data_IF_959489676955
#
_entry.id   IF_959489676955
#
_cell.length_a   1.000
_cell.length_b   1.000
_cell.length_c   1.000
_cell.angle_alpha   90.00
_cell.angle_beta   90.00
_cell.angle_gamma   90.00
#
_symmetry.space_group_name_H-M   'P 1'
#
loop_
_entity.id
_entity.type
_entity.pdbx_description
1 polymer ?
#
# COMPACT_ATOMS: atom_id res chain seq x y z
N UNK A 1 29.61 -4.51 -46.60
CA UNK A 1 29.05 -4.23 -45.53
C UNK A 1 29.62 -2.11 -45.89
N UNK A 2 29.20 -1.15 -47.00
CA UNK A 2 29.81 0.06 -46.31
C UNK A 2 29.09 0.93 -45.49
N UNK A 3 30.62 0.93 -44.94
CA UNK A 3 30.53 1.79 -43.46
C UNK A 3 30.09 3.32 -43.79
N UNK A 4 29.01 3.92 -43.61
CA UNK A 4 28.44 5.24 -44.63
C UNK A 4 28.54 6.59 -43.68
N UNK A 5 30.08 6.43 -43.59
CA UNK A 5 30.77 7.86 -42.53
C UNK A 5 29.88 9.29 -42.76
N UNK A 6 29.12 9.27 -44.14
CA UNK A 6 28.66 10.54 -44.83
C UNK A 6 27.65 10.42 -43.61
N UNK A 7 27.12 10.01 -43.57
CA UNK A 7 25.54 9.68 -42.71
C UNK A 7 25.75 9.65 -41.03
N UNK A 8 27.23 9.14 -40.64
CA UNK A 8 27.76 9.66 -39.26
C UNK A 8 28.48 10.97 -38.95
N UNK A 9 28.54 11.57 -40.11
CA UNK A 9 29.01 12.89 -39.90
C UNK A 9 27.63 13.74 -39.84
N UNK A 10 26.78 13.60 -40.70
CA UNK A 10 25.55 14.23 -40.41
C UNK A 10 25.10 14.26 -39.34
N UNK A 11 25.26 12.93 -38.63
CA UNK A 11 24.12 12.57 -37.23
C UNK A 11 24.87 13.10 -36.08
N UNK A 12 26.49 13.09 -35.97
CA UNK A 12 27.03 13.96 -35.29
C UNK A 12 27.03 15.32 -35.30
N UNK A 13 26.91 15.90 -36.66
CA UNK A 13 26.45 17.69 -36.56
C UNK A 13 25.26 18.02 -36.17
N UNK A 14 24.47 17.28 -36.70
CA UNK A 14 22.69 17.04 -36.04
C UNK A 14 23.15 17.04 -34.16
N UNK A 15 23.87 16.12 -33.80
CA UNK A 15 23.79 15.93 -32.20
C UNK A 15 24.18 17.21 -31.85
N UNK A 16 25.73 17.75 -32.09
CA UNK A 16 26.17 18.86 -31.74
C UNK A 16 25.56 20.29 -31.69
N UNK A 17 24.16 20.39 -32.74
CA UNK A 17 23.52 21.43 -32.91
C UNK A 17 22.18 21.73 -31.84
N UNK A 18 21.91 19.95 -31.45
CA UNK A 18 20.88 19.66 -29.67
C UNK A 18 21.71 20.73 -29.31
N UNK A 19 22.91 19.93 -29.12
CA UNK A 19 23.42 20.21 -27.77
C UNK A 19 23.55 21.86 -27.16
N UNK A 20 24.14 22.48 -28.58
CA UNK A 20 24.15 24.10 -28.74
C UNK A 20 22.64 24.85 -28.36
N UNK A 21 22.00 24.19 -28.98
CA UNK A 21 20.61 24.66 -28.29
C UNK A 21 19.96 24.92 -27.20
N UNK A 22 20.17 23.17 -26.59
CA UNK A 22 20.26 23.58 -25.32
C UNK A 22 20.77 24.61 -24.07
N UNK A 23 22.27 24.62 -24.79
CA UNK A 23 23.28 25.65 -23.81
C UNK A 23 22.35 26.89 -23.94
N UNK A 24 21.90 27.15 -25.08
CA UNK A 24 21.69 28.68 -25.61
C UNK A 24 20.09 29.66 -25.19
N UNK A 25 19.62 28.25 -25.00
CA UNK A 25 18.28 28.24 -24.37
C UNK A 25 18.54 28.46 -22.62
N UNK A 26 19.37 27.31 -21.95
CA UNK A 26 19.56 27.53 -21.00
C UNK A 26 20.14 29.05 -19.86
N UNK A 27 21.04 29.71 -21.09
CA UNK A 27 21.67 30.51 -21.24
C UNK A 27 20.51 32.24 -21.34
N UNK A 28 19.04 31.74 -22.18
CA UNK A 28 18.59 32.87 -22.43
C UNK A 28 18.71 33.64 -23.86
N UNK A 29 19.95 33.16 -24.46
CA UNK A 29 20.14 33.51 -25.75
C UNK A 29 19.34 33.04 -26.60
N UNK A 30 18.03 32.09 -26.58
CA UNK A 30 17.34 31.43 -27.60
C UNK A 30 16.53 30.97 -27.26
N UNK A 31 15.40 31.43 -28.33
CA UNK A 31 13.52 31.14 -28.11
C UNK A 31 13.79 29.51 -28.14
N UNK A 32 12.63 29.42 -26.99
CA UNK A 32 12.29 27.64 -27.38
C UNK A 32 11.15 27.64 -27.70
N UNK A 33 10.24 26.01 -28.80
CA UNK A 33 9.46 26.47 -29.22
C UNK A 33 8.46 25.93 -27.96
N UNK A 34 7.34 26.39 -27.72
CA UNK A 34 6.73 26.34 -26.68
C UNK A 34 5.83 25.14 -27.15
N UNK A 35 4.96 24.18 -26.08
CA UNK A 35 3.77 23.98 -26.98
C UNK A 35 2.40 24.46 -26.06
N UNK A 36 1.55 24.24 -26.14
CA UNK A 36 -0.16 24.48 -26.29
C UNK A 36 -0.50 24.37 -24.86
N UNK A 37 -1.24 24.97 -24.25
CA UNK A 37 -1.36 25.12 -22.94
C UNK A 37 -2.36 23.65 -22.39
N UNK A 38 -3.16 23.03 -23.56
CA UNK A 38 -3.48 21.85 -22.83
C UNK A 38 -2.71 20.54 -23.42
N UNK A 39 -1.34 20.70 -24.07
CA UNK A 39 -0.88 19.87 -24.06
C UNK A 39 0.28 19.57 -22.87
N UNK A 40 0.77 20.98 -22.71
CA UNK A 40 0.98 20.95 -20.92
C UNK A 40 0.22 20.68 -19.68
N UNK A 41 -1.14 20.74 -19.64
CA UNK A 41 -1.89 20.17 -19.17
C UNK A 41 -1.95 18.34 -18.68
N UNK A 42 -1.78 18.02 -20.29
CA UNK A 42 -1.52 16.39 -20.53
C UNK A 42 -0.61 15.85 -19.78
N UNK A 43 0.45 16.45 -20.36
CA UNK A 43 1.94 15.93 -20.07
C UNK A 43 1.81 16.10 -17.93
N UNK A 44 1.69 17.07 -17.43
CA UNK A 44 1.81 17.08 -16.16
C UNK A 44 0.99 16.34 -15.68
N UNK A 45 -0.30 15.99 -15.79
CA UNK A 45 -1.22 15.21 -15.24
C UNK A 45 -0.35 13.48 -15.46
N UNK A 46 -0.13 13.48 -16.50
CA UNK A 46 0.71 11.86 -16.72
C UNK A 46 2.26 11.76 -16.14
N UNK A 47 2.62 13.08 -15.72
CA UNK A 47 3.54 13.01 -14.64
C UNK A 47 3.25 12.00 -13.42
N UNK A 48 1.97 12.95 -12.81
CA UNK A 48 1.78 12.97 -11.99
C UNK A 48 1.22 11.21 -11.71
N UNK A 49 0.31 10.95 -12.49
CA UNK A 49 -0.10 9.58 -13.12
C UNK A 49 0.48 8.37 -12.39
N UNK A 50 1.98 8.84 -13.16
CA UNK A 50 3.10 7.91 -13.27
C UNK A 50 3.96 7.62 -11.68
N UNK A 51 3.91 8.99 -11.08
CA UNK A 51 4.49 8.89 -10.52
C UNK A 51 3.90 8.21 -9.05
N UNK A 52 2.96 8.77 -8.50
CA UNK A 52 1.40 8.22 -8.40
C UNK A 52 1.32 6.87 -7.69
N UNK A 53 1.57 6.34 -9.10
CA UNK A 53 1.24 4.77 -9.01
C UNK A 53 2.19 4.46 -8.92
N UNK A 54 3.43 4.41 -9.12
CA UNK A 54 5.23 4.24 -8.77
C UNK A 54 5.22 3.71 -7.51
N UNK A 55 4.59 5.09 -6.77
CA UNK A 55 4.90 4.92 -5.08
C UNK A 55 3.87 4.15 -4.58
N UNK A 56 2.86 3.94 -4.99
CA UNK A 56 1.33 3.29 -4.50
C UNK A 56 1.54 1.79 -4.65
N UNK A 57 1.89 1.63 -5.93
CA UNK A 57 2.67 -0.09 -6.42
C UNK A 57 4.02 -0.40 -5.74
N UNK A 58 4.87 0.39 -5.15
CA UNK A 58 6.06 -0.14 -4.54
C UNK A 58 5.62 -0.20 -3.12
N UNK A 59 4.47 0.34 -2.12
CA UNK A 59 4.37 0.40 -0.85
C UNK A 59 3.18 -1.04 -1.01
N UNK A 60 2.60 -0.91 -2.07
CA UNK A 60 1.43 -1.96 -1.65
C UNK A 60 2.04 -3.83 -1.80
N UNK A 61 3.72 -3.54 -2.76
CA UNK A 61 3.95 -4.72 -3.14
C UNK A 61 4.75 -5.27 -1.48
N UNK A 62 5.28 -4.16 -0.71
CA UNK A 62 6.38 -4.19 0.29
C UNK A 62 5.11 -4.43 1.36
N UNK A 63 3.57 -4.18 1.29
CA UNK A 63 2.60 -4.75 2.53
C UNK A 63 2.50 -6.12 2.25
N UNK A 64 2.10 -6.58 0.82
CA UNK A 64 2.10 -7.84 0.63
C UNK A 64 2.78 -8.64 0.94
N UNK A 65 4.22 -8.57 0.85
CA UNK A 65 5.44 -9.04 0.77
C UNK A 65 6.45 -8.28 1.73
N UNK A 66 6.27 -8.20 3.13
CA UNK A 66 7.19 -7.12 3.24
C UNK A 66 8.71 -7.78 3.41
N UNK A 67 9.51 -8.63 3.32
CA UNK A 67 10.22 -9.21 3.30
C UNK A 67 11.33 -8.69 1.66
N UNK A 68 12.30 -7.95 1.41
CA UNK A 68 12.80 -7.56 0.14
C UNK A 68 13.47 -8.69 -0.73
N UNK A 69 14.15 -9.66 0.19
CA UNK A 69 14.70 -10.61 -0.36
C UNK A 69 12.99 -11.76 -1.32
N UNK A 70 12.55 -11.70 -0.48
CA UNK A 70 11.08 -12.62 -0.95
C UNK A 70 10.73 -11.74 -2.17
N UNK A 71 10.16 -10.61 -2.19
CA UNK A 71 10.20 -9.64 -3.21
C UNK A 71 11.35 -9.92 -4.67
N UNK A 72 12.32 -9.63 -4.58
CA UNK A 72 13.50 -9.61 -5.71
C UNK A 72 13.07 -11.02 -6.33
N UNK A 73 13.00 -12.09 -5.25
CA UNK A 73 13.06 -13.52 -5.78
C UNK A 73 11.42 -13.54 -6.54
N UNK A 74 10.55 -13.24 -5.88
CA UNK A 74 9.45 -13.57 -7.31
C UNK A 74 9.29 -12.56 -8.26
N UNK A 75 10.03 -11.31 -8.05
CA UNK A 75 10.04 -10.85 -9.58
C UNK A 75 11.09 -11.27 -10.55
N UNK A 76 11.99 -11.81 -10.11
CA UNK A 76 12.97 -12.82 -11.13
C UNK A 76 12.23 -13.68 -11.41
N UNK A 77 11.75 -14.74 -10.65
CA UNK A 77 10.57 -15.91 -11.21
C UNK A 77 9.78 -15.19 -12.30
N UNK A 78 9.04 -14.24 -11.69
CA UNK A 78 8.19 -13.96 -12.58
C UNK A 78 8.63 -12.74 -14.31
N UNK A 79 10.30 -12.78 -14.32
CA UNK A 79 10.79 -12.35 -15.78
C UNK A 79 11.08 -13.55 -16.47
N UNK A 80 11.54 -15.01 -15.45
CA UNK A 80 11.72 -15.93 -16.38
C UNK A 80 10.92 -17.06 -16.65
N UNK A 81 9.47 -16.58 -16.65
CA UNK A 81 8.29 -17.51 -16.25
C UNK A 81 8.50 -19.07 -15.70
N UNK A 82 9.08 -18.61 -14.74
CA UNK A 82 9.13 -19.96 -13.84
C UNK A 82 7.99 -19.99 -12.48
N UNK A 83 7.93 -21.32 -12.22
CA UNK A 83 6.95 -21.09 -11.66
C UNK A 83 7.52 -20.97 -10.09
N UNK A 84 6.70 -19.81 -8.83
CA UNK A 84 7.60 -19.61 -8.08
C UNK A 84 7.68 -20.68 -6.71
N UNK A 85 9.06 -20.57 -5.91
CA UNK A 85 8.67 -21.52 -5.18
C UNK A 85 7.52 -21.69 -3.94
N UNK A 86 7.06 -23.17 -3.38
CA UNK A 86 6.30 -22.62 -2.68
C UNK A 86 6.42 -22.32 -1.42
N UNK A 87 6.77 -21.20 -0.60
CA UNK A 87 7.22 -20.45 0.48
C UNK A 87 6.12 -20.76 1.14
N UNK A 88 6.03 -21.11 2.38
CA UNK A 88 5.44 -21.31 3.90
C UNK A 88 5.49 -19.88 4.28
N UNK A 89 4.49 -19.45 4.58
CA UNK A 89 3.88 -17.95 5.59
C UNK A 89 4.41 -18.30 7.07
N UNK A 90 5.15 -17.55 7.63
CA UNK A 90 5.61 -17.14 8.67
C UNK A 90 4.16 -18.19 9.96
N UNK A 91 3.12 -17.36 9.78
CA UNK A 91 1.77 -18.64 10.26
C UNK A 91 1.72 -19.87 10.05
N UNK A 92 2.18 -20.66 8.99
CA UNK A 92 2.80 -21.64 8.67
C UNK A 92 3.35 -22.66 9.20
N UNK A 93 5.12 -21.47 8.96
CA UNK A 93 5.91 -22.14 10.54
C UNK A 93 5.72 -22.30 11.48
N UNK A 94 4.79 -21.73 12.48
CA UNK A 94 4.63 -21.92 13.92
C UNK A 94 3.52 -22.58 13.57
N UNK A 95 2.82 -22.57 13.17
CA UNK A 95 1.64 -23.77 12.70
C UNK A 95 2.29 -25.52 12.61
N UNK A 96 3.71 -25.80 11.55
CA UNK A 96 3.72 -26.62 11.86
C UNK A 96 4.57 -27.11 13.41
N UNK A 97 5.45 -26.35 14.08
CA UNK A 97 6.33 -26.73 15.13
C UNK A 97 4.91 -26.65 16.34
N UNK A 98 3.77 -25.98 16.37
CA UNK A 98 2.87 -26.07 17.14
C UNK A 98 2.04 -27.39 17.24
N UNK A 99 1.89 -27.89 15.66
CA UNK A 99 1.14 -29.21 16.00
C UNK A 99 2.32 -30.71 16.26
N UNK A 100 3.39 -30.30 15.91
CA UNK A 100 4.52 -31.74 16.29
C UNK A 100 4.95 -31.20 17.79
N UNK A 101 4.89 -29.93 18.41
CA UNK A 101 5.18 -30.19 19.90
C UNK A 101 4.20 -30.63 20.26
N UNK A 102 2.82 -30.23 20.02
CA UNK A 102 1.59 -31.09 20.74
C UNK A 102 1.36 -32.53 20.47
N UNK A 103 1.98 -33.09 19.06
CA UNK A 103 1.85 -34.75 19.15
C UNK A 103 3.10 -35.00 20.23
N UNK A 104 4.40 -34.45 20.45
CA UNK A 104 5.78 -35.22 21.33
C UNK A 104 5.03 -34.75 22.56
N UNK A 105 4.23 -33.74 22.94
CA UNK A 105 3.77 -34.03 24.59
C UNK A 105 2.69 -34.90 24.69
N UNK A 106 2.23 -35.97 24.18
CA UNK A 106 1.53 -37.25 24.11
C UNK A 106 0.01 -37.06 24.33
N UNK A 107 -0.84 -38.07 23.62
CA UNK A 107 -2.19 -37.85 23.92
C UNK A 107 -2.56 -37.46 25.15
N UNK A 108 -4.11 -37.00 25.33
CA UNK A 108 -4.46 -37.11 27.05
C UNK A 108 -3.81 -35.25 27.52
N UNK A 109 -2.61 -34.94 27.05
CA UNK A 109 -2.56 -33.54 27.86
C UNK A 109 -3.04 -32.39 27.46
N UNK A 110 -4.24 -31.64 28.01
CA UNK A 110 -4.83 -29.95 27.37
C UNK A 110 -4.13 -29.83 26.82
N UNK A 111 -3.13 -29.27 27.09
CA UNK A 111 -2.01 -28.38 26.41
C UNK A 111 -1.55 -29.36 24.91
N UNK A 112 -1.03 -29.97 25.05
CA UNK A 112 -0.93 -30.95 23.74
C UNK A 112 -2.13 -30.70 22.76
N UNK A 113 -3.12 -30.85 22.61
CA UNK A 113 -4.72 -30.92 22.37
C UNK A 113 -4.43 -29.28 21.64
N UNK A 114 -4.48 -28.52 22.62
CA UNK A 114 -4.59 -27.25 22.37
C UNK A 114 -3.50 -26.68 21.47
N UNK A 115 -2.34 -27.14 21.60
CA UNK A 115 -1.25 -26.56 20.51
C UNK A 115 -1.53 -27.36 19.01
N UNK A 116 -2.20 -28.37 19.09
CA UNK A 116 -2.20 -28.88 17.62
C UNK A 116 -3.69 -28.09 17.00
N UNK A 117 -4.69 -28.01 17.90
CA UNK A 117 -5.53 -26.81 17.75
C UNK A 117 -4.99 -25.33 17.17
N UNK A 118 -4.19 -25.19 17.94
CA UNK A 118 -4.00 -23.69 17.49
C UNK A 118 -3.23 -23.26 15.99
N UNK A 119 -1.99 -24.72 16.00
CA UNK A 119 -1.48 -24.95 15.28
C UNK A 119 -2.14 -25.24 13.99
N UNK A 120 -3.21 -25.91 13.43
CA UNK A 120 -4.19 -26.29 12.10
C UNK A 120 -4.37 -24.81 11.96
N UNK A 121 -5.25 -24.14 13.05
CA UNK A 121 -5.89 -22.76 12.83
C UNK A 121 -4.78 -21.71 12.33
N UNK A 122 -3.34 -21.89 12.66
CA UNK A 122 -1.98 -21.04 12.36
C UNK A 122 -1.86 -21.36 10.62
N UNK A 123 -1.63 -22.53 10.40
CA UNK A 123 -1.85 -23.11 8.95
C UNK A 123 -2.65 -22.35 8.28
N UNK A 124 -3.90 -22.48 8.17
CA UNK A 124 -5.04 -21.96 7.84
C UNK A 124 -5.31 -20.76 7.23
N UNK A 125 -4.53 -19.69 8.70
CA UNK A 125 -4.26 -18.37 8.57
C UNK A 125 -3.42 -18.24 7.85
N UNK A 126 -2.62 -18.75 7.38
CA UNK A 126 -1.28 -18.77 6.30
C UNK A 126 -2.03 -19.72 5.12
N UNK A 127 -2.19 -19.92 5.11
CA UNK A 127 -3.33 -20.21 3.50
C UNK A 127 -4.16 -19.49 3.04
N UNK A 128 -5.09 -18.95 4.40
CA UNK A 128 -6.02 -17.18 3.66
C UNK A 128 -5.25 -16.18 3.39
N UNK A 129 -3.91 -16.36 3.82
CA UNK A 129 -2.67 -14.99 3.36
C UNK A 129 -2.30 -15.21 2.43
N UNK A 130 -1.60 -16.06 2.04
CA UNK A 130 -1.37 -16.55 0.54
C UNK A 130 -2.36 -16.00 -0.62
N UNK A 131 -3.29 -16.59 -0.30
CA UNK A 131 -4.62 -16.56 -1.32
C UNK A 131 -4.79 -15.20 -1.49
N UNK A 132 -4.80 -14.33 -0.79
CA UNK A 132 -5.30 -13.37 0.03
C UNK A 132 -3.86 -11.86 -1.40
N UNK A 133 -2.81 -12.34 -0.75
CA UNK A 133 -1.33 -12.00 -2.05
C UNK A 133 -1.61 -12.60 -3.37
N UNK A 134 -1.71 -13.79 -3.62
CA UNK A 134 -2.13 -14.16 -4.92
C UNK A 134 -3.18 -13.08 -5.75
N UNK A 135 -4.41 -13.19 -4.54
CA UNK A 135 -5.71 -12.18 -5.64
C UNK A 135 -5.04 -10.83 -5.76
N UNK A 136 -5.01 -10.29 -4.72
CA UNK A 136 -3.77 -8.91 -4.77
C UNK A 136 -3.26 -8.75 -6.01
N UNK A 137 -1.97 -9.92 -5.94
CA UNK A 137 -1.22 -9.43 -7.17
C UNK A 137 -1.73 -9.51 -8.21
N UNK A 138 -2.81 -10.29 -8.85
CA UNK A 138 -3.27 -10.75 -10.42
C UNK A 138 -4.71 -9.14 -10.44
N UNK A 139 -5.17 -8.77 -9.49
CA UNK A 139 -6.39 -7.82 -9.61
C UNK A 139 -5.96 -6.47 -9.51
N UNK A 140 -4.85 -5.73 -8.62
CA UNK A 140 -4.10 -4.64 -8.67
C UNK A 140 -2.91 -4.82 -8.74
N UNK A 141 -1.95 -4.95 -8.32
CA UNK A 141 -0.40 -5.16 -8.39
C UNK A 141 0.16 -5.18 -9.64
N UNK A 142 -0.43 -6.34 -10.51
CA UNK A 142 -0.20 -6.69 -12.24
C UNK A 142 -0.38 -5.87 -13.30
N UNK A 143 -1.63 -5.35 -12.84
CA UNK A 143 -2.43 -4.18 -13.93
C UNK A 143 -1.46 -2.62 -13.95
N UNK A 144 -1.52 -2.44 -12.88
CA UNK A 144 -0.34 -1.27 -12.46
C UNK A 144 1.25 -1.45 -12.93
N UNK A 145 1.79 -2.48 -12.36
CA UNK A 145 3.09 -2.98 -13.34
C UNK A 145 2.72 -2.81 -14.51
N UNK A 146 1.64 -3.55 -15.58
CA UNK A 146 1.66 -3.20 -16.77
C UNK A 146 1.73 -1.72 -17.59
N UNK A 147 0.59 -1.08 -16.83
CA UNK A 147 0.70 0.12 -16.95
C UNK A 147 1.96 0.89 -17.00
N UNK A 148 3.01 0.67 -16.36
CA UNK A 148 4.10 1.45 -16.01
C UNK A 148 5.07 0.87 -16.63
N UNK A 149 4.82 -0.51 -17.50
CA UNK A 149 6.12 -0.94 -18.11
C UNK A 149 6.05 -1.14 -19.43
N UNK A 150 5.07 -0.87 -19.64
CA UNK A 150 3.94 -0.47 -21.24
C UNK A 150 4.18 1.22 -21.46
N UNK A 151 2.50 1.15 -21.15
CA UNK A 151 2.17 2.60 -21.78
C UNK A 151 3.00 3.66 -20.87
N UNK A 152 3.26 3.97 -19.92
CA UNK A 152 4.25 5.47 -19.22
C UNK A 152 5.50 5.37 -20.20
N UNK A 153 5.93 4.13 -20.06
CA UNK A 153 7.53 3.79 -20.55
C UNK A 153 7.32 4.14 -22.41
N UNK A 154 6.23 4.19 -22.99
CA UNK A 154 5.90 4.15 -24.30
C UNK A 154 6.14 6.01 -24.49
N UNK A 155 4.82 6.64 -23.79
CA UNK A 155 4.87 7.91 -23.41
C UNK A 155 6.22 8.75 -23.01
N UNK A 156 6.97 7.90 -21.78
CA UNK A 156 8.49 8.48 -21.40
C UNK A 156 9.44 9.15 -23.15
N UNK A 157 9.29 7.64 -23.56
CA UNK A 157 10.29 7.84 -25.17
C UNK A 157 9.81 8.23 -25.74
N UNK A 158 8.17 8.70 -25.68
CA UNK A 158 7.77 9.74 -27.21
C UNK A 158 7.78 10.84 -26.89
N UNK A 159 7.66 11.15 -25.75
CA UNK A 159 7.88 12.40 -24.86
C UNK A 159 9.87 13.11 -25.31
N UNK A 160 10.84 11.81 -25.22
CA UNK A 160 12.11 12.21 -25.52
C UNK A 160 12.65 12.50 -26.96
N UNK A 161 11.41 11.99 -27.70
CA UNK A 161 11.61 11.89 -29.60
C UNK A 161 11.05 13.42 -29.26
N UNK A 162 9.54 13.98 -29.07
CA UNK A 162 9.34 15.10 -28.60
C UNK A 162 10.24 15.99 -28.62
N UNK A 163 11.01 16.28 -27.56
CA UNK A 163 12.25 17.03 -27.25
C UNK A 163 13.11 17.20 -28.21
N UNK A 164 13.29 16.44 -28.64
CA UNK A 164 15.03 15.78 -30.03
C UNK A 164 13.99 16.61 -30.81
N UNK A 165 12.62 16.66 -31.23
CA UNK A 165 12.17 17.12 -32.32
C UNK A 165 12.16 19.06 -32.35
N UNK A 166 11.81 18.99 -30.95
CA UNK A 166 11.57 20.49 -30.60
C UNK A 166 12.90 21.27 -31.18
N UNK A 167 14.04 20.97 -30.24
CA UNK A 167 15.76 21.54 -30.80
C UNK A 167 15.68 21.35 -31.78
N UNK A 168 15.33 20.22 -32.93
CA UNK A 168 15.87 19.86 -34.28
C UNK A 168 15.08 21.66 -35.19
N UNK A 169 14.04 21.90 -34.90
CA UNK A 169 13.06 22.63 -35.45
C UNK A 169 13.32 23.92 -35.07
N UNK A 170 14.02 24.49 -33.41
CA UNK A 170 14.76 25.73 -33.17
C UNK A 170 15.81 25.89 -33.70
N UNK A 171 16.78 25.24 -33.84
CA UNK A 171 18.31 25.12 -34.41
C UNK A 171 18.00 24.92 -36.15
N UNK A 172 16.49 24.84 -36.48
CA UNK A 172 16.41 25.18 -38.10
C UNK A 172 15.61 26.40 -38.73
N UNK A 173 15.30 27.03 -37.26
CA UNK A 173 14.39 28.69 -37.08
C UNK A 173 15.53 29.26 -37.08
N UNK A 174 16.38 29.13 -36.72
CA UNK A 174 17.99 29.90 -36.15
C UNK A 174 18.99 29.82 -37.63
N UNK A 175 18.87 28.61 -38.09
CA UNK A 175 19.71 28.78 -39.51
C UNK A 175 18.77 29.76 -40.49
N UNK A 176 17.36 29.33 -40.49
CA UNK A 176 16.71 30.19 -41.65
C UNK A 176 17.26 31.76 -41.48
N UNK A 177 17.07 32.30 -39.89
CA UNK A 177 16.83 33.70 -39.50
C UNK A 177 18.29 33.95 -40.01
N UNK A 178 19.59 33.36 -39.61
CA UNK A 178 21.05 33.50 -40.43
C UNK A 178 21.22 33.52 -41.62
N UNK A 179 20.54 32.77 -42.59
CA UNK A 179 20.07 32.19 -44.00
C UNK A 179 19.86 33.89 -45.10
N UNK A 180 18.80 34.42 -43.99
CA UNK A 180 18.23 35.30 -45.15
C UNK A 180 19.25 36.59 -44.69
N UNK A 181 20.54 36.63 -44.37
CA UNK A 181 21.46 37.31 -44.75
C UNK A 181 22.73 36.85 -45.71
N UNK A 182 22.24 35.70 -46.28
CA UNK A 182 23.72 35.12 -47.40
C UNK A 182 22.66 34.21 -47.81
N UNK A 183 23.25 33.76 -49.19
CA UNK A 183 22.66 33.06 -50.22
C UNK A 183 22.06 31.51 -50.25
N UNK A 184 22.03 31.12 -48.88
CA UNK A 184 21.65 29.79 -48.48
C UNK A 184 20.52 29.90 -48.11
N UNK A 185 19.09 30.65 -48.84
CA UNK A 185 18.17 30.59 -48.10
C UNK A 185 16.91 29.48 -48.07
N UNK A 186 17.28 29.30 -49.45
CA UNK A 186 16.08 28.18 -50.20
C UNK A 186 16.22 26.69 -49.04
N UNK A 187 17.61 26.42 -49.05
CA UNK A 187 18.04 25.02 -48.65
C UNK A 187 17.58 25.05 -46.96
N UNK A 188 17.69 26.27 -46.33
CA UNK A 188 17.54 26.28 -45.18
C UNK A 188 16.04 26.40 -44.76
N UNK A 189 14.84 27.21 -45.77
CA UNK A 189 13.79 27.09 -45.49
C UNK A 189 13.11 25.83 -45.87
N UNK A 190 13.71 24.67 -46.56
CA UNK A 190 13.10 23.72 -46.95
C UNK A 190 13.51 22.36 -45.74
N UNK A 191 14.72 22.70 -45.12
CA UNK A 191 15.04 21.91 -44.03
C UNK A 191 14.38 22.60 -42.90
N UNK A 192 13.76 24.07 -42.50
CA UNK A 192 13.02 24.23 -41.93
C UNK A 192 11.54 23.73 -42.30
N UNK A 193 10.70 23.66 -43.08
CA UNK A 193 9.90 22.68 -43.66
C UNK A 193 9.46 21.35 -42.78
N UNK A 194 10.63 20.80 -42.92
CA UNK A 194 10.71 19.34 -42.78
C UNK A 194 11.04 19.38 -41.25
N UNK A 195 11.48 20.22 -40.68
CA UNK A 195 11.86 19.97 -39.53
C UNK A 195 10.47 20.11 -38.66
N UNK A 196 9.76 21.03 -39.21
CA UNK A 196 8.62 21.81 -38.46
C UNK A 196 7.29 20.68 -38.71
N UNK A 197 7.63 19.80 -39.66
CA UNK A 197 6.22 18.60 -40.36
C UNK A 197 6.45 17.48 -39.22
N UNK A 198 8.13 17.29 -38.89
CA UNK A 198 8.52 15.87 -37.90
C UNK A 198 8.14 16.18 -36.48
N UNK A 199 8.28 17.79 -36.41
CA UNK A 199 7.60 18.04 -34.67
C UNK A 199 6.31 18.11 -34.76
N UNK A 200 5.26 18.56 -35.20
CA UNK A 200 4.06 18.45 -35.25
C UNK A 200 3.16 16.76 -35.60
N UNK A 201 3.92 16.17 -36.59
CA UNK A 201 3.70 14.74 -36.26
C UNK A 201 4.09 14.27 -34.98
N UNK A 202 4.79 14.20 -34.38
CA UNK A 202 5.41 13.36 -33.00
C UNK A 202 4.88 14.77 -32.25
N UNK A 203 4.34 15.66 -32.51
CA UNK A 203 3.62 16.60 -31.16
C UNK A 203 2.34 15.62 -30.90
N UNK A 204 1.58 15.21 -32.11
CA UNK A 204 0.07 14.54 -32.14
C UNK A 204 0.82 13.04 -31.39
N UNK A 205 1.43 12.11 -31.67
CA UNK A 205 1.50 11.45 -31.55
C UNK A 205 1.74 10.81 -29.94
N UNK A 206 2.63 12.35 -29.15
CA UNK A 206 2.48 12.08 -27.58
C UNK A 206 1.35 12.99 -27.31
N UNK A 207 0.92 13.57 -28.06
CA UNK A 207 -0.82 13.96 -27.42
C UNK A 207 -1.29 13.16 -27.25
N UNK A 208 -1.79 12.50 -28.25
CA UNK A 208 -2.62 11.27 -28.19
C UNK A 208 -2.42 10.03 -27.01
N UNK A 209 -1.38 9.49 -27.30
CA UNK A 209 -0.73 8.68 -26.15
C UNK A 209 -1.29 9.29 -24.50
N UNK A 210 -0.60 10.66 -24.53
CA UNK A 210 -1.10 11.17 -23.11
C UNK A 210 -2.41 11.42 -22.67
N UNK A 211 -3.62 12.00 -23.98
CA UNK A 211 -5.14 11.84 -23.75
C UNK A 211 -5.23 10.37 -23.18
N UNK A 212 -4.38 8.97 -23.48
CA UNK A 212 -4.81 7.85 -23.80
C UNK A 212 -4.59 7.64 -21.81
N UNK A 213 -3.78 8.38 -21.31
CA UNK A 213 -3.80 8.10 -19.34
C UNK A 213 -5.16 8.18 -18.98
N UNK A 214 -6.13 8.74 -19.05
CA UNK A 214 -7.15 8.89 -18.78
C UNK A 214 -7.96 7.33 -18.86
N UNK A 215 -8.00 6.97 -19.92
CA UNK A 215 -8.47 5.78 -19.88
C UNK A 215 -8.35 4.66 -19.04
N UNK A 216 -6.81 4.44 -18.76
CA UNK A 216 -5.46 3.62 -18.16
C UNK A 216 -6.07 4.07 -16.46
N UNK A 217 -6.47 5.48 -16.17
CA UNK A 217 -7.19 5.52 -14.89
C UNK A 217 -8.73 5.18 -14.13
N UNK A 218 -9.07 4.98 -15.45
CA UNK A 218 -10.82 4.09 -15.45
C UNK A 218 -10.61 3.21 -14.92
N UNK A 219 -9.53 2.22 -15.43
CA UNK A 219 -8.94 1.07 -15.20
C UNK A 219 -8.63 0.79 -13.49
N UNK A 220 -7.81 1.54 -13.34
CA UNK A 220 -6.80 1.46 -12.23
C UNK A 220 -8.20 1.61 -10.73
N UNK A 221 -9.18 2.55 -10.91
CA UNK A 221 -10.43 2.60 -10.25
C UNK A 221 -11.07 1.12 -9.77
N UNK A 222 -11.22 0.61 -11.14
CA UNK A 222 -12.05 -0.77 -10.92
C UNK A 222 -10.70 -1.62 -10.12
N UNK A 223 -9.21 -1.38 -10.65
CA UNK A 223 -8.37 -2.50 -9.70
C UNK A 223 -8.45 -2.28 -8.15
N UNK A 224 -8.48 -1.16 -7.62
CA UNK A 224 -8.75 -0.93 -6.67
C UNK A 224 -10.04 -0.71 -5.94
N UNK A 225 -10.93 -0.93 -6.14
CA UNK A 225 -12.34 -1.70 -5.61
C UNK A 225 -12.32 -2.95 -5.49
N UNK A 226 -11.65 -3.83 -6.54
CA UNK A 226 -11.46 -5.41 -6.55
C UNK A 226 -10.11 -5.61 -5.28
N UNK A 227 -9.15 -4.57 -5.70
CA UNK A 227 -8.29 -5.08 -3.77
C UNK A 227 -8.62 -4.67 -3.00
N UNK A 228 -9.73 -3.76 -2.06
CA UNK A 228 -10.43 -3.59 -1.47
C UNK A 228 -11.34 -4.54 -0.83
N UNK A 229 -12.13 -5.38 -1.72
CA UNK A 229 -13.10 -6.08 -1.74
C UNK A 229 -12.04 -7.72 -1.32
N UNK A 230 -10.97 -7.98 -2.37
CA UNK A 230 -10.21 -8.85 -1.83
C UNK A 230 -9.57 -8.75 0.09
N UNK A 231 -9.58 -7.85 0.30
CA UNK A 231 -8.49 -6.99 1.62
C UNK A 231 -9.79 -7.24 2.42
N UNK A 232 -11.43 -7.22 2.48
CA UNK A 232 -12.06 -7.45 3.26
C UNK A 232 -12.26 -8.62 3.14
N UNK A 233 -12.26 -9.68 1.94
CA UNK A 233 -12.50 -10.78 2.38
C UNK A 233 -11.58 -11.52 3.03
N UNK A 234 -10.39 -11.38 2.75
CA UNK A 234 -9.39 -11.61 3.69
C UNK A 234 -9.09 -11.36 5.24
N UNK A 235 -9.54 -10.22 5.84
CA UNK A 235 -10.17 -10.63 7.06
C UNK A 235 -11.29 -11.07 7.81
N UNK A 236 -12.25 -10.63 6.54
CA UNK A 236 -13.26 -11.44 7.66
C UNK A 236 -13.29 -13.24 7.86
N UNK A 237 -12.43 -13.90 6.30
CA UNK A 237 -12.40 -15.09 6.36
C UNK A 237 -10.78 -15.38 8.06
N UNK A 238 -10.10 -14.65 8.20
CA UNK A 238 -9.23 -14.49 9.46
C UNK A 238 -10.03 -14.55 10.31
N UNK A 239 -11.34 -13.52 10.64
CA UNK A 239 -12.10 -13.46 12.10
C UNK A 239 -13.23 -14.73 12.08
N UNK A 240 -13.25 -15.11 11.18
CA UNK A 240 -14.84 -16.44 11.04
C UNK A 240 -13.05 -17.74 11.77
N UNK A 241 -12.26 -17.90 11.54
CA UNK A 241 -11.45 -18.97 11.61
C UNK A 241 -10.95 -19.30 12.88
N UNK A 242 -10.75 -17.65 13.55
CA UNK A 242 -10.20 -17.35 14.59
C UNK A 242 -11.39 -17.55 15.64
N UNK A 243 -12.48 -17.45 15.13
CA UNK A 243 -13.97 -17.37 15.96
C UNK A 243 -14.15 -19.28 16.10
N UNK A 244 -13.80 -20.33 14.93
CA UNK A 244 -13.94 -21.43 15.63
C UNK A 244 -12.86 -21.88 16.12
N UNK A 245 -11.62 -21.45 16.28
CA UNK A 245 -10.78 -22.15 16.95
C UNK A 245 -11.09 -21.27 18.10
N UNK A 246 -12.14 -20.10 18.99
CA UNK A 246 -12.05 -19.77 20.62
C UNK A 246 -13.07 -21.16 20.89
N UNK A 247 -13.97 -20.89 19.89
CA UNK A 247 -15.09 -22.21 20.19
C UNK A 247 -14.45 -23.84 20.52
N UNK A 248 -13.62 -24.25 19.27
CA UNK A 248 -13.09 -25.49 19.65
C UNK A 248 -12.13 -25.31 21.22
N UNK A 249 -11.71 -24.86 21.04
CA UNK A 249 -10.81 -24.34 22.60
C UNK A 249 -11.58 -24.10 23.60
N UNK A 250 -12.48 -23.91 23.81
CA UNK A 250 -13.68 -23.64 24.81
C UNK A 250 -14.59 -24.82 25.08
N UNK A 251 -14.33 -25.51 24.45
CA UNK A 251 -15.10 -27.00 24.43
C UNK A 251 -13.99 -28.14 24.77
N UNK A 252 -12.60 -27.43 25.11
CA UNK A 252 -11.66 -28.31 25.61
C UNK A 252 -11.35 -28.41 27.34
N UNK A 253 -12.82 -28.88 27.77
CA UNK A 253 -12.73 -28.77 29.39
C UNK A 253 -11.54 -29.35 29.95
N UNK A 254 -10.93 -27.95 30.55
CA UNK A 254 -9.53 -27.88 31.66
C UNK A 254 -9.10 -26.87 31.45
N UNK A 255 -8.72 -25.36 30.84
CA UNK A 255 -9.15 -24.35 31.05
C UNK A 255 -9.54 -23.18 31.23
N UNK A 256 -9.39 -23.11 32.96
CA UNK A 256 -10.08 -21.98 33.19
C UNK A 256 -9.67 -20.37 32.26
N UNK A 257 -10.19 -20.69 31.14
CA UNK A 257 -10.31 -19.22 30.38
C UNK A 257 -11.47 -18.61 30.24
N UNK A 258 -11.70 -17.20 31.18
CA UNK A 258 -13.01 -16.14 31.09
C UNK A 258 -12.47 -15.47 29.71
N UNK A 259 -12.88 -15.48 28.53
CA UNK A 259 -12.43 -14.55 27.78
C UNK A 259 -12.61 -12.81 28.26
N UNK A 260 -11.56 -12.58 28.31
CA UNK A 260 -11.43 -11.26 28.65
C UNK A 260 -12.11 -10.04 27.34
N UNK A 261 -13.60 -10.12 26.99
CA UNK A 261 -14.52 -9.38 26.57
C UNK A 261 -14.41 -7.95 26.99
N UNK A 262 -14.09 -6.72 26.75
CA UNK A 262 -15.16 -5.77 27.12
C UNK A 262 -16.52 -6.01 27.14
N UNK A 263 -17.49 -6.31 28.64
CA UNK A 263 -18.61 -6.60 28.68
C UNK A 263 -19.12 -5.38 27.63
N UNK A 264 -20.13 -6.01 27.09
CA UNK A 264 -21.14 -4.60 26.32
C UNK A 264 -22.15 -4.60 27.99
N UNK A 265 -22.61 -2.90 27.36
CA UNK A 265 -23.49 -2.16 28.46
C UNK A 265 -24.65 -3.27 28.86
N UNK A 266 -25.48 -4.46 27.97
CA UNK A 266 -26.22 -4.61 28.36
C UNK A 266 -26.78 -6.60 29.09
N UNK A 267 -25.21 -6.86 29.42
CA UNK A 267 -25.28 -8.05 30.24
C UNK A 267 -25.65 -8.22 31.16
N UNK A 268 -26.81 -8.61 31.92
CA UNK A 268 -27.18 -8.80 33.14
C UNK A 268 -25.88 -9.47 34.12
N UNK A 269 -26.13 -8.78 35.41
CA UNK A 269 -25.03 -9.10 36.27
C UNK A 269 -24.94 -10.16 36.88
N UNK A 270 -24.40 -11.36 36.98
CA UNK A 270 -23.93 -12.61 37.83
C UNK A 270 -23.82 -12.08 39.30
N UNK A 271 -24.45 -12.84 40.21
CA UNK A 271 -23.83 -12.36 41.93
C UNK A 271 -23.22 -11.36 42.52
N UNK A 272 -24.94 -10.21 42.56
CA UNK A 272 -25.07 -9.47 43.70
C UNK A 272 -23.91 -8.29 43.56
N UNK A 273 -22.58 -8.38 42.58
CA UNK A 273 -22.27 -6.99 42.26
C UNK A 273 -23.07 -6.11 41.29
N UNK A 274 -23.13 -4.73 41.74
CA UNK A 274 -23.48 -3.70 41.02
C UNK A 274 -22.51 -2.87 40.13
N UNK A 275 -22.43 -2.61 39.27
CA UNK A 275 -21.77 -1.79 38.75
C UNK A 275 -21.65 -0.58 38.86
N UNK A 276 -20.21 0.33 38.56
CA UNK A 276 -20.18 1.85 38.82
C UNK A 276 -19.18 2.40 38.12
N UNK A 277 -19.40 3.59 37.57
CA UNK A 277 -18.80 4.41 36.57
C UNK A 277 -17.62 5.69 37.64
N UNK A 278 -16.61 5.08 37.31
CA UNK A 278 -15.85 6.18 38.10
C UNK A 278 -15.48 7.28 37.82
N UNK A 279 -15.65 8.65 38.53
CA UNK A 279 -16.13 9.82 38.31
C UNK A 279 -15.02 10.49 38.22
N UNK A 280 -13.98 10.68 38.82
CA UNK A 280 -12.85 11.13 38.92
C UNK A 280 -11.44 10.35 39.33
N UNK A 281 -10.31 10.23 38.62
CA UNK A 281 -9.24 10.07 39.14
C UNK A 281 -9.14 9.69 40.81
N UNK A 282 -8.48 8.20 41.09
CA UNK A 282 -8.10 8.23 42.38
C UNK A 282 -6.73 7.10 42.81
N UNK A 283 -5.97 7.59 43.39
CA UNK A 283 -4.93 6.75 43.70
C UNK A 283 -5.42 5.98 45.43
N UNK A 284 -4.83 5.21 45.70
CA UNK A 284 -5.06 3.95 46.38
C UNK A 284 -3.88 4.44 47.94
N UNK A 285 -4.79 4.91 48.72
CA UNK A 285 -3.70 5.45 49.37
C UNK A 285 -2.72 3.93 50.36
N UNK A 286 -2.97 2.80 50.16
CA UNK A 286 -2.13 1.66 50.77
C UNK A 286 -2.74 0.64 49.88
N UNK A 287 -2.13 -0.37 50.06
CA UNK A 287 -2.31 -1.59 49.55
C UNK A 287 -3.65 -2.46 49.63
N UNK A 288 -4.50 -2.30 50.56
CA UNK A 288 -6.19 -2.36 50.50
C UNK A 288 -6.92 -1.74 49.80
N UNK A 289 -6.23 -0.76 49.49
CA UNK A 289 -7.73 -0.05 48.59
C UNK A 289 -7.03 -0.20 46.87
N UNK A 290 -7.75 0.16 46.04
CA UNK A 290 -7.71 0.11 44.48
C UNK A 290 -7.83 1.35 43.58
N UNK A 291 -6.72 2.06 42.86
CA UNK A 291 -6.62 2.81 42.61
C UNK A 291 -7.76 2.71 40.60
N UNK A 292 -8.40 3.96 40.94
CA UNK A 292 -9.46 3.91 39.97
C UNK A 292 -8.61 5.31 38.54
N UNK A 293 -8.87 4.94 37.58
CA UNK A 293 -9.53 5.99 36.28
C UNK A 293 -10.67 6.32 35.92
N UNK A 294 -10.87 7.60 35.76
CA UNK A 294 -11.78 8.43 35.23
C UNK A 294 -12.37 7.92 34.22
N UNK A 295 -13.84 7.56 34.50
CA UNK A 295 -14.88 6.79 33.67
C UNK A 295 -14.77 5.63 33.02
N UNK A 296 -13.62 4.96 33.64
CA UNK A 296 -13.33 3.54 33.95
C UNK A 296 -15.29 2.92 34.61
N UNK A 297 -15.92 1.40 34.14
CA UNK A 297 -16.53 1.19 34.75
C UNK A 297 -16.08 -0.16 35.44
N UNK A 298 -15.89 -0.85 36.99
CA UNK A 298 -15.89 -1.45 37.83
C UNK A 298 -16.85 -2.01 38.40
N UNK A 299 -16.70 -3.20 39.28
CA UNK A 299 -17.23 -4.01 39.68
C UNK A 299 -17.46 -3.81 41.33
N UNK A 300 -18.71 -3.23 41.61
CA UNK A 300 -18.38 -2.89 43.48
C UNK A 300 -19.70 -3.59 43.93
N UNK A 301 -19.38 -4.34 45.56
CA UNK A 301 -20.54 -4.33 46.42
C UNK A 301 -19.74 -3.99 47.68
N UNK A 302 -20.50 -4.10 48.68
CA UNK A 302 -21.03 -3.42 49.64
C UNK A 302 -20.11 -4.36 50.59
N UNK A 303 -19.25 -3.64 51.76
CA UNK A 303 -18.71 -3.98 52.42
C UNK A 303 -19.23 -3.87 54.20
N UNK A 304 -19.64 -5.20 54.10
CA UNK A 304 -20.19 -5.25 55.52
C UNK A 304 -19.61 -4.09 56.92
N UNK A 305 -20.26 -3.17 57.32
CA UNK A 305 -19.67 -2.02 58.49
C UNK A 305 -18.85 -0.98 57.93
N UNK A 306 -18.92 -0.71 56.38
CA UNK A 306 -18.01 0.29 56.07
C UNK A 306 -18.92 0.80 54.95
N UNK A 307 -19.69 2.31 55.47
CA UNK A 307 -20.50 2.90 54.55
C UNK A 307 -19.58 3.69 53.42
N UNK A 308 -18.24 4.16 53.70
CA UNK A 308 -17.75 5.21 52.83
C UNK A 308 -17.10 4.62 52.05
N UNK A 309 -16.96 3.27 51.70
CA UNK A 309 -15.92 2.53 50.99
C UNK A 309 -16.72 1.02 50.65
N UNK A 310 -16.74 1.40 49.12
CA UNK A 310 -17.18 -0.43 48.65
C UNK A 310 -15.88 -1.20 48.05
N UNK A 311 -16.12 -2.28 47.90
CA UNK A 311 -15.11 -3.36 47.64
C UNK A 311 -15.20 -3.74 45.81
N UNK A 312 -14.29 -2.49 45.25
CA UNK A 312 -13.95 -2.99 44.10
C UNK A 312 -13.11 -3.69 43.38
N UNK A 313 -13.95 -4.46 41.67
CA UNK A 313 -12.86 -5.40 41.45
C UNK A 313 -12.93 -5.08 39.92
N UNK A 314 -11.49 -4.76 39.19
CA UNK A 314 -10.98 -4.61 38.12
C UNK A 314 -10.52 -5.69 37.52
N UNK A 315 -10.64 -6.56 36.98
CA UNK A 315 -10.30 -7.81 36.62
C UNK A 315 -9.65 -8.82 37.31
N UNK A 316 -8.26 -9.08 37.45
CA UNK A 316 -8.14 -9.58 38.74
C UNK A 316 -7.11 -8.86 39.97
N UNK A 317 -7.49 -7.43 39.98
CA UNK A 317 -7.41 -6.19 41.05
C UNK A 317 -8.81 -6.12 41.94
N UNK A 318 -8.40 -6.06 43.24
CA UNK A 318 -9.88 -6.61 44.38
C UNK A 318 -8.89 -5.22 45.29
N UNK A 319 -9.80 -4.31 46.00
CA UNK A 319 -9.45 -3.58 46.58
C UNK A 319 -10.92 -2.69 46.98
N UNK A 320 -10.48 -1.71 48.42
CA UNK A 320 -11.37 -0.75 49.05
C UNK A 320 -11.38 0.28 47.77
N UNK A 321 -12.84 1.01 47.68
CA UNK A 321 -13.08 2.38 46.75
C UNK A 321 -13.87 3.01 47.45
N UNK A 322 -13.38 4.18 47.65
CA UNK A 322 -14.40 5.44 48.69
C UNK A 322 -15.77 5.12 47.45
N UNK A 323 -16.85 5.44 48.06
CA UNK A 323 -17.99 5.55 47.12
C UNK A 323 -18.39 7.29 46.69
N UNK A 324 -17.86 7.71 47.21
CA UNK A 324 -17.45 9.41 46.52
C UNK A 324 -17.14 9.62 45.25
N UNK A 325 -16.13 8.69 44.52
CA UNK A 325 -15.70 8.98 43.63
C UNK A 325 -16.26 7.83 42.08
N UNK A 326 -17.43 7.40 42.97
CA UNK A 326 -18.48 6.37 42.28
C UNK A 326 -19.61 6.60 41.53
N UNK A 327 -19.99 6.47 40.65
CA UNK A 327 -21.96 6.84 40.11
C UNK A 327 -22.46 5.20 39.73
N UNK A 328 -22.85 4.67 40.92
CA UNK A 328 -23.93 3.60 40.24
C UNK A 328 -24.70 3.49 39.10
N UNK A 329 -24.36 2.71 38.11
CA UNK A 329 -24.88 2.29 36.69
C UNK A 329 -26.46 1.88 36.61
N UNK A 330 -27.19 2.52 37.11
CA UNK A 330 -28.77 1.82 37.19
C UNK A 330 -28.92 1.13 35.85
N UNK A 331 -29.06 -0.44 35.71
CA UNK A 331 -29.67 -0.43 34.55
C UNK A 331 -31.24 -0.37 34.79
N UNK A 332 -31.47 0.37 33.63
CA UNK A 332 -32.94 0.36 33.14
C UNK A 332 -33.52 -0.68 32.22
#
# INVERSE_FOLDING_TARGET
MDFNVKKLVKDAGTALSRVVQLTEEKLGTSEKTELDAHFEFLADRADATKTWTEKILKNTEAMLTPNPGNRIEDFFFEKIDKKKPNRLSNLEYVGIDMIEAGNDFGPGTAYGGALIKVGQCQQKLGQIERDFIGTAANCYVQPLRKFLDGDMKTISKERTILETKRLDLDASKNRVRKARSMLGQQSAERELRVAQSEFDRQSEITKFLLEGVSSSQAGHLRCLHEFVEAQARHYAQCHAAMQDLQRELAGMSGATFHPSTPPSPSAPAENGQERARVICDYDARDPSELSLMQDEVICVSKIPGDGDYLMGVRGNQRGKVPKAFLEPIVAS
#
